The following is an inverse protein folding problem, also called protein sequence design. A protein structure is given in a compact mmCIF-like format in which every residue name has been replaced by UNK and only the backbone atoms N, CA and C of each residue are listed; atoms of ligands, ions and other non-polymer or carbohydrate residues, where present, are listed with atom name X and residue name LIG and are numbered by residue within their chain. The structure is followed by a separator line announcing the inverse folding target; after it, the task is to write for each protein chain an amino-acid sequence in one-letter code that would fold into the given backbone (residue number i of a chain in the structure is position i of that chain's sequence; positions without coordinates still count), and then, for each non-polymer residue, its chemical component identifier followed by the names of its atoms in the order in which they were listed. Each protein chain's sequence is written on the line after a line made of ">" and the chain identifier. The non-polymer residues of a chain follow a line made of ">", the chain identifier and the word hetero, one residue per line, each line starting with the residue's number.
data_IF_326320238720
#
_entry.id   IF_326320238720
#
_cell.length_a   1.000
_cell.length_b   1.000
_cell.length_c   1.000
_cell.angle_alpha   90.00
_cell.angle_beta   90.00
_cell.angle_gamma   90.00
#
_symmetry.space_group_name_H-M   'P 1'
#
loop_
_entity.id
_entity.type
_entity.pdbx_description
1 polymer ?
#
# COMPACT_ATOMS: atom_id res chain seq x y z
N UNK A 1 -39.63 17.21 -15.65
CA UNK A 1 -38.54 16.88 -15.26
C UNK A 1 -37.46 17.11 -16.06
N UNK A 2 -36.75 17.96 -15.45
CA UNK A 2 -35.22 17.90 -15.64
C UNK A 2 -34.42 17.33 -15.41
N UNK A 3 -33.06 16.64 -15.84
CA UNK A 3 -32.62 15.58 -15.37
C UNK A 3 -31.45 16.17 -14.32
N UNK A 4 -31.15 15.62 -13.76
CA UNK A 4 -29.63 15.69 -12.69
C UNK A 4 -28.57 15.86 -13.42
N UNK A 5 -27.90 16.70 -13.30
CA UNK A 5 -26.92 16.80 -14.45
C UNK A 5 -25.54 16.29 -12.76
N UNK A 6 -25.20 14.97 -13.12
CA UNK A 6 -24.03 14.66 -12.36
C UNK A 6 -22.86 15.48 -12.47
N UNK A 7 -22.74 16.67 -12.47
CA UNK A 7 -21.47 17.36 -12.48
C UNK A 7 -20.85 17.26 -11.20
N UNK A 8 -20.22 16.32 -11.23
CA UNK A 8 -18.79 16.42 -10.38
C UNK A 8 -18.18 15.15 -10.53
N UNK A 9 -17.04 15.17 -11.63
CA UNK A 9 -15.82 15.35 -12.18
C UNK A 9 -14.89 16.12 -11.59
N UNK A 10 -14.86 16.38 -10.05
CA UNK A 10 -13.61 17.11 -9.69
C UNK A 10 -12.43 16.80 -10.48
N UNK A 11 -11.97 17.72 -10.84
CA UNK A 11 -10.47 17.53 -11.49
C UNK A 11 -9.77 16.84 -10.25
N UNK A 12 -9.21 15.35 -10.40
CA UNK A 12 -7.98 15.16 -9.38
C UNK A 12 -6.98 16.29 -9.83
N UNK A 13 -6.85 16.74 -8.42
CA UNK A 13 -5.57 17.94 -8.75
C UNK A 13 -4.38 17.15 -8.24
N UNK A 14 -3.69 16.49 -8.91
CA UNK A 14 -2.08 16.07 -8.19
C UNK A 14 -1.31 17.02 -8.35
N UNK A 15 -0.84 17.74 -7.33
CA UNK A 15 0.59 18.40 -6.73
C UNK A 15 1.45 17.81 -6.39
N UNK A 16 2.43 18.13 -7.19
CA UNK A 16 4.00 17.18 -7.24
C UNK A 16 5.14 18.39 -7.00
N UNK A 17 5.63 18.52 -5.56
CA UNK A 17 6.74 18.80 -5.65
C UNK A 17 8.15 18.34 -5.38
N UNK A 18 9.30 18.65 -6.22
CA UNK A 18 10.40 18.14 -6.59
C UNK A 18 11.42 19.34 -7.02
N UNK A 19 12.60 18.92 -5.79
CA UNK A 19 13.98 19.61 -6.46
C UNK A 19 14.70 19.05 -7.56
N UNK A 20 14.42 18.25 -8.04
CA UNK A 20 14.53 17.30 -9.17
C UNK A 20 13.79 16.34 -10.19
N UNK A 21 14.47 15.70 -11.39
CA UNK A 21 13.59 15.16 -12.52
C UNK A 21 12.94 14.29 -11.28
N UNK A 22 11.76 14.66 -12.03
CA UNK A 22 10.56 13.18 -11.85
C UNK A 22 9.44 12.84 -12.77
N UNK A 23 9.33 11.68 -12.08
CA UNK A 23 8.03 10.78 -13.63
C UNK A 23 7.08 10.34 -12.35
N UNK A 24 5.57 10.26 -12.71
CA UNK A 24 4.66 9.74 -12.45
C UNK A 24 3.72 8.57 -13.07
N UNK A 25 3.30 7.41 -13.12
CA UNK A 25 2.72 7.19 -13.95
C UNK A 25 1.09 6.50 -12.84
N UNK A 26 -0.14 7.12 -13.76
CA UNK A 26 -1.12 6.72 -13.31
C UNK A 26 -1.67 5.46 -13.68
N UNK A 27 -2.31 4.79 -12.43
CA UNK A 27 -2.38 3.35 -12.85
C UNK A 27 -3.62 2.56 -12.49
N UNK A 28 -4.26 1.94 -13.21
CA UNK A 28 -5.62 1.12 -12.54
C UNK A 28 -5.64 0.65 -11.34
N UNK A 29 -6.14 0.92 -10.44
CA UNK A 29 -6.05 -0.02 -8.73
C UNK A 29 -5.61 -1.45 -9.17
N UNK A 30 -6.49 -2.01 -10.10
CA UNK A 30 -6.15 -3.39 -10.25
C UNK A 30 -4.71 -4.09 -10.75
N UNK A 31 -3.87 -2.77 -11.47
CA UNK A 31 -2.45 -3.16 -11.58
C UNK A 31 -1.83 -3.51 -10.52
N UNK A 32 -1.87 -2.99 -9.84
CA UNK A 32 -1.09 -3.28 -8.14
C UNK A 32 -0.75 -4.50 -8.11
N UNK A 33 0.72 -4.28 -7.90
CA UNK A 33 1.87 -5.47 -7.58
C UNK A 33 0.77 -6.79 -7.20
N UNK A 34 0.78 -8.49 -7.09
CA UNK A 34 0.52 -8.97 -6.10
C UNK A 34 0.93 -9.51 -5.25
N UNK A 35 0.77 -9.88 -3.72
CA UNK A 35 1.62 -10.44 -2.90
C UNK A 35 0.77 -11.72 -3.10
N UNK A 36 1.74 -12.78 -3.46
CA UNK A 36 0.87 -14.47 -3.49
C UNK A 36 1.24 -15.07 -2.54
N UNK A 37 3.01 -14.99 -2.10
CA UNK A 37 3.33 -15.74 -1.37
C UNK A 37 4.37 -15.02 -0.63
N UNK A 38 5.13 -14.41 -1.65
CA UNK A 38 6.37 -12.88 -1.31
C UNK A 38 6.50 -11.97 -1.70
N UNK A 39 6.70 -10.53 -1.51
CA UNK A 39 6.88 -9.59 -1.97
C UNK A 39 8.13 -8.80 -1.65
N UNK A 40 8.89 -8.09 -2.26
CA UNK A 40 9.79 -7.48 -1.62
C UNK A 40 10.20 -6.06 -2.51
N UNK A 41 10.56 -4.66 -2.02
CA UNK A 41 11.37 -3.93 -2.09
C UNK A 41 11.69 -2.79 -1.73
N UNK A 42 12.07 -1.53 -2.04
CA UNK A 42 12.77 -0.99 -0.90
C UNK A 42 11.92 0.47 -0.77
N UNK A 43 11.47 1.02 0.11
CA UNK A 43 10.72 2.31 0.50
C UNK A 43 9.54 2.01 0.25
N UNK A 44 8.53 3.17 0.44
CA UNK A 44 6.76 2.95 0.38
C UNK A 44 6.62 2.03 -1.01
N UNK A 45 5.56 0.78 -0.51
CA UNK A 45 5.02 0.70 -1.46
C UNK A 45 3.17 0.31 -1.54
N UNK A 46 2.90 0.03 -2.89
CA UNK A 46 1.51 -0.25 -2.40
C UNK A 46 1.74 -1.68 -3.42
N UNK A 47 1.31 -2.78 -3.12
CA UNK A 47 0.45 -4.17 -3.30
C UNK A 47 -0.82 -5.01 -3.26
N UNK A 48 -1.31 -5.63 -3.71
CA UNK A 48 -2.43 -6.14 -3.27
C UNK A 48 -2.44 -7.15 -2.79
N UNK A 49 -3.22 -8.09 -1.73
CA UNK A 49 -3.86 -9.17 -1.81
C UNK A 49 -4.44 -9.65 -2.26
N UNK A 50 -4.87 -11.03 -3.12
CA UNK A 50 -5.63 -11.71 -3.64
C UNK A 50 -5.78 -13.25 -2.77
N UNK A 51 -6.95 -13.10 -1.52
CA UNK A 51 -6.41 -14.44 -0.77
C UNK A 51 -7.27 -14.44 0.53
N UNK A 52 -7.81 -15.30 0.99
CA UNK A 52 -9.02 -14.90 2.23
C UNK A 52 -7.88 -14.91 3.73
N UNK A 53 -8.62 -15.15 4.86
CA UNK A 53 -7.47 -14.86 6.07
C UNK A 53 -6.17 -15.37 5.94
N UNK A 54 -5.37 -14.46 6.48
CA UNK A 54 -3.36 -15.25 6.54
C UNK A 54 -2.91 -14.41 7.28
N UNK A 55 -2.01 -15.07 8.01
CA UNK A 55 -1.16 -14.37 8.67
C UNK A 55 -0.12 -13.65 7.81
N UNK A 56 0.59 -12.73 7.71
CA UNK A 56 1.71 -11.96 7.26
C UNK A 56 2.91 -11.78 8.45
N UNK A 57 3.79 -11.69 7.60
CA UNK A 57 5.11 -11.01 8.32
C UNK A 57 5.92 -10.79 7.06
N UNK A 58 6.35 -9.39 7.76
CA UNK A 58 7.43 -8.27 6.90
C UNK A 58 8.82 -8.47 8.14
N UNK A 59 10.08 -8.48 6.93
CA UNK A 59 11.22 -8.28 7.79
C UNK A 59 11.53 -7.05 7.05
N UNK A 60 12.12 -5.95 8.00
CA UNK A 60 12.38 -4.73 7.65
C UNK A 60 14.44 -4.59 7.58
N UNK A 61 14.84 -4.41 7.15
CA UNK A 61 16.17 -4.47 6.41
C UNK A 61 17.38 -2.93 7.47
N UNK A 62 16.52 -1.76 7.28
CA UNK A 62 17.18 -0.34 7.96
C UNK A 62 16.76 0.10 8.76
N UNK A 63 17.34 1.30 9.06
CA UNK A 63 16.72 1.95 10.06
C UNK A 63 15.76 2.60 9.92
N UNK A 64 15.12 3.24 10.65
CA UNK A 64 13.23 3.98 10.68
C UNK A 64 12.03 2.84 11.33
N UNK A 65 11.14 3.61 11.11
CA UNK A 65 9.79 2.93 11.36
C UNK A 65 9.37 2.57 9.77
N UNK A 66 8.86 1.54 10.31
CA UNK A 66 7.87 0.82 9.12
C UNK A 66 6.15 0.46 9.39
N UNK A 67 5.39 0.11 8.39
CA UNK A 67 4.39 -0.02 8.75
C UNK A 67 3.54 -0.81 7.38
N UNK A 68 2.75 -2.00 7.62
CA UNK A 68 1.65 -2.51 6.42
C UNK A 68 0.25 -1.44 6.68
N UNK A 69 -0.85 -1.10 5.89
CA UNK A 69 -1.94 -0.94 6.11
C UNK A 69 -2.95 -1.11 5.47
N UNK A 70 -3.90 -1.53 5.48
CA UNK A 70 -4.61 -1.76 4.42
C UNK A 70 -5.63 -0.89 4.31
N UNK A 71 -5.60 -0.60 2.73
CA UNK A 71 -6.11 0.69 2.44
C UNK A 71 -7.84 0.23 2.06
N UNK A 72 -8.69 1.33 2.47
CA UNK A 72 -9.88 1.23 2.02
C UNK A 72 -10.23 1.82 0.68
N UNK A 73 -11.73 0.70 0.27
CA UNK A 73 -11.87 1.07 -1.38
C UNK A 73 -11.60 2.01 -1.75
N UNK A 74 -11.75 2.97 -1.39
CA UNK A 74 -11.45 4.35 -1.96
C UNK A 74 -9.98 5.39 -1.45
N UNK A 75 -9.01 4.38 -1.27
CA UNK A 75 -7.61 4.22 -1.16
C UNK A 75 -7.22 4.90 0.34
N UNK A 76 -8.29 5.62 1.55
CA UNK A 76 -7.86 5.67 2.54
C UNK A 76 -7.10 4.88 3.33
N UNK A 77 -6.54 5.48 4.08
CA UNK A 77 -5.67 4.64 5.03
C UNK A 77 -6.84 3.69 5.91
N UNK A 78 -6.70 2.60 6.19
CA UNK A 78 -7.59 1.78 6.88
C UNK A 78 -6.56 0.96 8.48
N UNK A 79 -7.05 0.10 8.73
CA UNK A 79 -6.83 -0.55 9.41
C UNK A 79 -4.70 -0.93 9.73
N UNK A 80 -4.14 -0.55 10.60
CA UNK A 80 -2.65 -0.99 10.62
C UNK A 80 -3.05 -2.76 10.69
N UNK A 81 -1.98 -3.18 9.59
CA UNK A 81 -1.91 -4.93 9.81
C UNK A 81 -0.75 -5.39 10.50
N UNK A 82 0.36 -4.42 10.68
CA UNK A 82 1.48 -4.82 11.59
C UNK A 82 2.74 -2.93 11.12
N UNK A 83 3.44 -2.84 12.25
CA UNK A 83 4.22 -2.04 12.20
C UNK A 83 5.34 -2.32 13.23
N UNK A 84 6.53 -1.62 13.33
CA UNK A 84 7.86 -2.17 13.85
C UNK A 84 8.76 -0.46 13.23
N UNK A 85 10.33 -0.59 13.75
CA UNK A 85 11.02 -0.05 14.16
C UNK A 85 12.35 -0.82 13.66
N UNK A 86 13.53 0.02 12.86
CA UNK A 86 14.82 -0.43 13.09
C UNK A 86 14.85 -1.60 12.48
N UNK A 87 16.10 -2.36 12.28
CA UNK A 87 15.88 -3.83 11.90
C UNK A 87 15.35 -4.60 12.76
N UNK A 88 14.26 -5.23 12.02
CA UNK A 88 13.28 -5.99 12.77
C UNK A 88 12.22 -6.62 12.02
N UNK A 89 11.71 -7.48 12.56
CA UNK A 89 10.31 -8.33 11.80
C UNK A 89 9.08 -8.27 13.14
N UNK A 90 8.28 -7.89 11.45
CA UNK A 90 6.79 -7.51 12.21
C UNK A 90 5.77 -8.43 11.90
N UNK A 91 4.46 -8.88 12.47
CA UNK A 91 3.90 -9.73 11.91
C UNK A 91 2.60 -9.09 12.73
N UNK A 92 1.82 -9.82 11.07
CA UNK A 92 0.02 -9.06 11.33
C UNK A 92 -1.10 -10.46 10.46
N UNK A 93 -2.09 -10.03 10.74
CA UNK A 93 -3.50 -11.21 10.14
C UNK A 93 -3.69 -10.03 8.58
N UNK A 94 -4.30 -10.92 7.99
CA UNK A 94 -5.28 -10.24 7.20
C UNK A 94 -6.97 -10.85 7.05
N UNK A 95 -7.76 -10.25 6.97
CA UNK A 95 -9.24 -10.97 7.34
C UNK A 95 -9.69 -11.66 5.85
N UNK A 96 -8.79 -10.85 4.75
CA UNK A 96 -9.06 -11.58 3.20
C UNK A 96 -8.38 -10.58 2.25
N UNK A 97 -8.83 -10.57 1.25
CA UNK A 97 -8.70 -9.87 0.21
C UNK A 97 -8.41 -7.90 0.09
N UNK A 98 -7.26 -7.27 0.12
CA UNK A 98 -7.01 -5.90 0.82
C UNK A 98 -6.22 -5.49 -0.06
N UNK A 99 -5.68 -4.01 -0.65
CA UNK A 99 -4.75 -3.15 -0.89
C UNK A 99 -3.84 -2.87 0.40
N UNK A 100 -3.30 -3.16 0.18
CA UNK A 100 -1.51 -2.85 1.59
C UNK A 100 -0.96 -1.63 0.69
N UNK A 101 -0.56 -0.75 1.96
CA UNK A 101 0.51 0.33 1.55
C UNK A 101 1.15 -0.05 2.95
N UNK A 102 2.55 -0.06 2.08
CA UNK A 102 3.37 -0.41 3.28
C UNK A 102 4.39 0.81 3.05
N UNK A 103 4.67 1.31 4.29
CA UNK A 103 5.41 2.14 4.79
C UNK A 103 6.79 2.24 5.46
N UNK A 104 7.46 2.26 4.60
CA UNK A 104 9.24 1.96 4.96
C UNK A 104 10.51 2.49 4.72
N UNK A 105 11.23 3.23 5.37
CA UNK A 105 12.60 3.44 4.87
C UNK A 105 13.36 2.16 4.97
N UNK A 106 13.66 1.87 3.55
CA UNK A 106 14.64 1.02 3.18
C UNK A 106 14.16 -0.11 2.68
N UNK A 107 15.06 -1.29 2.87
CA UNK A 107 14.70 -2.75 2.12
C UNK A 107 13.77 -3.38 3.05
N UNK A 108 13.04 -4.07 2.10
CA UNK A 108 12.23 -4.98 3.15
C UNK A 108 11.75 -6.07 2.25
N UNK A 109 11.20 -6.88 2.89
CA UNK A 109 10.43 -8.20 2.45
C UNK A 109 9.23 -8.39 3.14
N UNK A 110 7.99 -8.79 2.64
CA UNK A 110 6.99 -9.01 3.25
C UNK A 110 6.69 -10.98 2.53
N UNK A 111 5.80 -11.88 3.86
CA UNK A 111 5.40 -13.19 3.14
C UNK A 111 4.49 -13.16 3.64
N UNK A 112 3.49 -13.99 3.35
CA UNK A 112 2.23 -14.82 3.61
C UNK A 112 2.20 -16.50 3.94
N UNK A 113 1.83 -16.74 4.64
CA UNK A 113 1.79 -18.18 5.71
C UNK A 113 0.63 -18.45 5.31
#
# INVERSE_FOLDING_TARGET
>A
MRPLSLSTEWPLQLRIESTGTWSAWLQPGDSAPSLDRTIASRGPFLCRYVGGAARIQMDHREGGKFSVTELTPEFGHGPTVLSGKGISSAEGELAGSAFLLVEARGEWLIRVA
#
